data_IF_473945656370
#
_entry.id   IF_473945656370
#
_cell.length_a   1.000
_cell.length_b   1.000
_cell.length_c   1.000
_cell.angle_alpha   90.00
_cell.angle_beta   90.00
_cell.angle_gamma   90.00
#
_symmetry.space_group_name_H-M   'P 1'
#
loop_
_entity.id
_entity.type
_entity.pdbx_description
1 polymer ?
#
# COMPACT_ATOMS: atom_id res chain seq x y z
N UNK A 1 -4.40 -8.13 -25.57
CA UNK A 1 -4.13 -6.94 -24.82
C UNK A 1 -3.80 -7.78 -23.67
N UNK A 2 -2.12 -7.25 -23.27
CA UNK A 2 -1.68 -7.66 -21.52
C UNK A 2 -2.46 -6.63 -20.92
N UNK A 3 -3.26 -6.18 -20.39
CA UNK A 3 -3.66 -5.10 -18.96
C UNK A 3 -2.70 -4.99 -18.80
N UNK A 4 -1.79 -3.56 -18.69
CA UNK A 4 -0.37 -2.78 -17.81
C UNK A 4 -1.28 -2.72 -16.21
N UNK A 5 -0.71 -3.75 -15.18
CA UNK A 5 -0.51 -3.90 -13.43
C UNK A 5 -0.88 -2.44 -13.20
N UNK A 6 -1.95 -2.34 -12.54
CA UNK A 6 -2.27 -0.78 -12.37
C UNK A 6 -1.88 -1.26 -10.47
N UNK A 7 -1.01 -0.12 -10.03
CA UNK A 7 -0.42 0.05 -8.76
C UNK A 7 -0.98 1.27 -7.96
N UNK A 8 -1.67 1.50 -6.61
CA UNK A 8 -1.96 2.69 -5.39
C UNK A 8 -1.01 2.57 -4.33
N UNK A 9 -0.20 3.53 -4.41
CA UNK A 9 0.20 3.42 -2.80
C UNK A 9 -0.28 4.12 -2.00
N UNK A 10 -0.16 4.01 -0.83
CA UNK A 10 -1.05 4.94 0.30
C UNK A 10 0.04 5.16 1.42
N UNK A 11 0.10 6.56 1.79
CA UNK A 11 1.55 7.14 2.35
C UNK A 11 0.78 7.74 3.90
N UNK A 12 1.25 7.54 5.06
CA UNK A 12 0.64 8.20 6.42
C UNK A 12 1.35 9.51 5.98
N UNK A 13 2.56 10.25 5.19
CA UNK A 13 2.68 11.90 5.42
C UNK A 13 3.25 12.30 3.29
N UNK A 14 3.68 13.11 3.47
CA UNK A 14 3.97 14.04 2.49
C UNK A 14 5.88 13.52 2.15
N UNK A 15 5.62 13.41 3.09
CA UNK A 15 7.58 13.16 2.90
C UNK A 15 7.49 11.30 2.60
N UNK A 16 7.07 10.30 2.96
CA UNK A 16 7.17 9.28 2.20
C UNK A 16 6.79 9.37 0.30
N UNK A 17 5.53 10.03 0.90
CA UNK A 17 5.29 10.50 -0.66
C UNK A 17 6.33 11.18 -1.49
N UNK A 18 6.65 12.13 -1.39
CA UNK A 18 8.33 12.49 -2.01
C UNK A 18 9.28 11.41 -2.26
N UNK A 19 9.50 10.36 -1.05
CA UNK A 19 10.06 9.51 -1.15
C UNK A 19 9.53 8.21 -2.23
N UNK A 20 8.34 8.49 -2.43
CA UNK A 20 8.21 7.53 -3.17
C UNK A 20 8.27 8.05 -4.35
N UNK A 21 8.08 9.71 -4.63
CA UNK A 21 7.59 9.67 -5.93
C UNK A 21 9.82 9.70 -6.61
N UNK A 22 10.51 9.88 -5.70
CA UNK A 22 11.91 9.82 -6.03
C UNK A 22 12.20 8.89 -6.33
N UNK A 23 11.58 7.66 -5.72
CA UNK A 23 12.14 5.75 -5.55
C UNK A 23 11.43 5.59 -7.56
N UNK A 24 10.29 6.34 -7.38
CA UNK A 24 9.49 6.01 -8.94
C UNK A 24 10.31 6.64 -10.34
N UNK A 25 10.87 7.83 -10.46
CA UNK A 25 10.79 8.42 -11.35
C UNK A 25 12.57 8.08 -11.21
N UNK A 26 13.37 8.70 -10.33
CA UNK A 26 14.64 8.96 -10.56
C UNK A 26 15.51 7.72 -10.66
N UNK A 27 15.13 7.10 -9.70
CA UNK A 27 15.48 5.63 -9.11
C UNK A 27 14.94 4.29 -9.94
N UNK A 28 14.14 4.18 -10.50
CA UNK A 28 13.64 3.57 -10.95
C UNK A 28 13.31 1.96 -9.93
N UNK A 29 13.36 2.11 -8.58
CA UNK A 29 13.76 0.68 -7.83
C UNK A 29 12.18 0.47 -7.71
N UNK A 30 11.21 0.88 -8.06
CA UNK A 30 9.84 0.87 -7.50
C UNK A 30 9.17 0.77 -9.09
N UNK A 31 7.80 -0.41 -8.83
CA UNK A 31 6.59 0.04 -10.42
C UNK A 31 6.13 1.01 -9.93
N UNK A 32 5.74 2.27 -11.59
CA UNK A 32 5.30 3.35 -11.18
C UNK A 32 4.01 2.80 -11.05
N UNK A 33 3.38 4.08 -9.80
CA UNK A 33 1.59 4.06 -9.80
C UNK A 33 1.65 5.40 -9.02
N UNK A 34 0.10 5.41 -8.87
CA UNK A 34 -0.40 6.20 -8.02
C UNK A 34 0.07 6.67 -6.52
N UNK A 35 0.21 7.77 -5.89
CA UNK A 35 0.95 8.00 -4.85
C UNK A 35 -0.61 8.77 -3.82
N UNK A 36 -1.00 8.70 -3.26
CA UNK A 36 -2.14 8.59 -2.85
C UNK A 36 -1.66 8.85 -0.80
N UNK A 37 -2.13 10.27 -0.21
CA UNK A 37 -2.07 10.04 1.61
C UNK A 37 -3.47 9.62 2.03
N UNK A 38 -2.94 8.48 2.58
CA UNK A 38 -4.22 8.19 3.53
C UNK A 38 -3.26 7.33 4.97
N UNK A 39 -3.38 7.88 6.04
CA UNK A 39 -3.09 7.09 7.21
C UNK A 39 -3.68 6.21 7.61
N UNK A 40 -3.11 4.79 7.22
CA UNK A 40 -4.45 3.31 7.32
C UNK A 40 -4.01 3.03 8.67
N UNK A 41 -3.58 3.26 9.68
CA UNK A 41 -3.54 3.17 11.17
C UNK A 41 -4.38 4.20 11.94
N UNK A 42 -4.71 5.36 11.52
CA UNK A 42 -5.56 5.95 12.04
C UNK A 42 -6.66 6.34 11.38
N UNK A 43 -7.30 6.04 10.03
CA UNK A 43 -7.91 6.62 9.07
C UNK A 43 -8.65 5.01 8.98
N UNK A 44 -9.67 5.33 8.80
CA UNK A 44 -10.34 3.95 8.14
C UNK A 44 -10.36 4.62 6.66
N UNK A 45 -10.37 2.90 5.35
CA UNK A 45 -10.22 3.26 3.92
C UNK A 45 -11.56 3.55 3.58
N UNK A 46 -11.57 4.68 3.16
CA UNK A 46 -13.22 5.61 2.24
C UNK A 46 -13.56 4.23 1.59
N UNK A 47 -14.82 4.40 1.36
CA UNK A 47 -15.50 3.47 0.01
C UNK A 47 -15.54 4.29 -0.68
N UNK A 48 -15.42 5.33 -1.50
CA UNK A 48 -15.16 6.54 -2.37
C UNK A 48 -14.00 5.92 -2.68
N UNK A 49 -12.88 5.73 -2.06
CA UNK A 49 -11.76 5.69 -2.59
C UNK A 49 -11.78 4.11 -3.38
N UNK A 50 -12.04 3.28 -2.67
CA UNK A 50 -12.65 1.95 -3.17
C UNK A 50 -13.32 1.97 -4.77
N UNK A 51 -14.23 2.67 -4.51
CA UNK A 51 -14.96 2.62 -6.22
C UNK A 51 -13.99 3.17 -7.13
N UNK A 52 -13.49 4.46 -6.99
CA UNK A 52 -11.83 4.55 -8.54
C UNK A 52 -10.96 4.14 -8.60
N UNK A 53 -10.88 2.60 -7.57
CA UNK A 53 -9.69 1.48 -7.93
C UNK A 53 -10.38 0.81 -9.23
N UNK A 54 -9.13 1.03 -10.30
CA UNK A 54 -9.72 -0.14 -11.21
C UNK A 54 -9.58 -1.29 -10.88
N UNK A 55 -10.42 -2.20 -11.70
CA UNK A 55 -9.80 -3.67 -11.81
C UNK A 55 -8.35 -4.10 -11.80
N UNK A 56 -8.34 -5.22 -11.32
CA UNK A 56 -7.01 -5.44 -10.94
C UNK A 56 -6.06 -4.75 -10.81
N UNK A 57 -6.18 -3.92 -10.00
CA UNK A 57 -5.41 -2.80 -9.24
C UNK A 57 -4.38 -3.18 -7.92
N UNK A 58 -3.22 -3.52 -7.62
CA UNK A 58 -2.51 -3.68 -6.41
C UNK A 58 -2.29 -2.41 -5.50
N UNK A 59 -3.03 -3.14 -4.60
CA UNK A 59 -2.90 -1.50 -3.37
C UNK A 59 -1.69 -1.74 -2.45
N UNK A 60 -0.79 -0.79 -2.57
CA UNK A 60 0.48 -0.68 -1.61
C UNK A 60 0.28 -0.17 -0.55
N UNK A 61 0.30 -0.32 0.62
CA UNK A 61 0.18 0.39 2.08
C UNK A 61 1.11 0.52 2.73
N UNK A 62 2.02 2.05 3.20
CA UNK A 62 3.37 2.30 3.70
C UNK A 62 3.06 2.78 4.69
N UNK A 63 3.08 2.46 5.96
CA UNK A 63 2.89 2.59 7.13
C UNK A 63 3.83 2.44 8.26
N UNK A 64 4.21 2.92 9.32
CA UNK A 64 5.27 2.84 10.10
C UNK A 64 4.87 2.06 11.35
N UNK A 65 6.23 0.92 11.63
CA UNK A 65 5.82 -0.27 12.55
C UNK A 65 5.55 0.29 14.16
N UNK A 66 5.65 1.27 14.41
CA UNK A 66 6.18 1.93 16.01
C UNK A 66 4.21 2.18 16.55
N UNK A 67 3.65 2.07 16.10
CA UNK A 67 1.99 2.14 16.34
C UNK A 67 1.63 1.26 17.09
N UNK A 68 1.36 0.95 18.15
CA UNK A 68 0.94 -0.11 19.10
C UNK A 68 -1.10 -0.55 18.64
N UNK A 69 -1.54 0.63 18.51
CA UNK A 69 -2.98 0.40 17.80
C UNK A 69 -3.11 0.40 16.99
N UNK A 70 -3.18 -1.34 16.37
CA UNK A 70 -3.32 -2.04 15.03
C UNK A 70 -4.81 -1.79 14.50
N UNK A 71 -5.89 -1.92 15.29
CA UNK A 71 -7.22 -2.35 15.15
C UNK A 71 -8.06 -1.55 13.67
N UNK A 72 -7.93 -0.26 13.93
CA UNK A 72 -8.41 0.46 12.23
C UNK A 72 -7.55 -0.39 10.86
N UNK A 73 -5.98 -0.70 11.07
CA UNK A 73 -5.31 -1.26 10.29
C UNK A 73 -5.98 -2.85 9.92
N UNK A 74 -6.39 -3.39 10.89
CA UNK A 74 -6.66 -4.61 10.58
C UNK A 74 -7.89 -4.89 9.73
N UNK A 75 -8.72 -3.87 9.99
CA UNK A 75 -10.05 -3.72 10.13
C UNK A 75 -10.09 -2.75 8.26
N UNK A 76 -8.84 -2.27 7.74
CA UNK A 76 -8.83 -1.56 6.51
C UNK A 76 -8.26 -3.11 5.59
N UNK A 77 -7.25 -3.79 5.91
CA UNK A 77 -6.99 -4.53 5.35
C UNK A 77 -8.01 -5.75 5.44
N UNK A 78 -8.77 -6.15 6.34
CA UNK A 78 -9.95 -7.07 5.91
C UNK A 78 -11.14 -6.76 4.92
N UNK A 79 -11.14 -5.44 5.13
CA UNK A 79 -12.52 -4.28 4.42
C UNK A 79 -11.50 -4.72 2.62
N UNK A 80 -9.94 -4.45 2.74
CA UNK A 80 -9.47 -4.30 1.44
C UNK A 80 -9.54 -5.46 0.57
N UNK A 81 -9.21 -6.86 1.27
CA UNK A 81 -9.11 -8.23 1.21
C UNK A 81 -10.41 -8.84 0.46
N UNK A 82 -11.74 -8.15 0.88
CA UNK A 82 -12.60 -8.55 0.84
C UNK A 82 -13.03 -8.30 -0.59
N UNK A 83 -12.58 -6.99 -1.20
CA UNK A 83 -12.81 -6.34 -2.77
C UNK A 83 -12.30 -7.55 -3.81
N UNK A 84 -12.83 -8.33 -4.71
CA UNK A 84 -12.54 -9.12 -5.68
C UNK A 84 -11.79 -8.42 -6.97
N UNK A 85 -11.92 -7.45 -6.82
CA UNK A 85 -11.02 -6.58 -7.97
C UNK A 85 -9.60 -5.72 -7.29
N UNK A 86 -9.00 -6.20 -6.12
CA UNK A 86 -8.29 -5.40 -5.42
C UNK A 86 -6.99 -6.91 -4.81
N UNK A 87 -5.72 -6.42 -5.41
CA UNK A 87 -4.57 -7.14 -4.77
C UNK A 87 -4.05 -6.22 -3.39
N UNK A 88 -3.91 -6.75 -2.89
CA UNK A 88 -3.16 -6.21 -1.21
C UNK A 88 -1.64 -6.34 -1.35
N UNK A 89 -1.01 -5.44 -1.17
CA UNK A 89 0.25 -5.86 -0.78
C UNK A 89 0.77 -4.99 0.39
N UNK A 90 1.56 -5.10 1.24
CA UNK A 90 2.29 -4.60 2.45
C UNK A 90 3.69 -4.22 1.75
N UNK A 91 3.94 -2.57 2.17
CA UNK A 91 5.42 -2.22 2.26
C UNK A 91 5.86 -1.78 3.88
N UNK A 92 6.28 -2.34 4.92
CA UNK A 92 6.97 -2.01 6.11
C UNK A 92 7.64 -1.10 5.89
N UNK A 93 7.93 0.18 6.13
CA UNK A 93 9.09 0.71 6.48
C UNK A 93 9.45 0.54 7.94
N UNK A 94 10.05 -0.41 8.41
CA UNK A 94 11.25 -0.49 9.86
C UNK A 94 12.28 0.58 9.42
N UNK A 95 11.83 1.59 9.60
CA UNK A 95 13.75 2.40 9.85
C UNK A 95 14.08 2.02 11.17
N UNK A 96 14.56 0.64 10.97
CA UNK A 96 15.50 -0.40 12.11
C UNK A 96 15.17 -1.58 12.84
N UNK A 97 16.45 -2.16 11.75
CA UNK A 97 16.98 -3.53 12.73
C UNK A 97 15.70 -4.79 11.91
N UNK A 98 16.43 -5.59 11.15
CA UNK A 98 16.25 -6.77 10.91
C UNK A 98 15.12 -7.39 10.49
N UNK A 99 15.33 -8.10 8.97
CA UNK A 99 14.75 -8.82 8.39
C UNK A 99 13.12 -9.29 8.10
N UNK A 100 12.47 -9.29 7.05
CA UNK A 100 12.10 -10.40 6.06
C UNK A 100 11.66 -10.45 5.21
N UNK A 101 12.77 -10.95 3.68
CA UNK A 101 12.29 -11.34 2.63
C UNK A 101 11.68 -12.10 2.71
N UNK A 102 10.29 -12.68 3.33
CA UNK A 102 9.24 -14.04 3.21
C UNK A 102 8.45 -13.81 2.18
N UNK A 103 8.95 -14.06 0.60
CA UNK A 103 8.29 -14.54 0.26
C UNK A 103 7.23 -15.84 0.40
N UNK A 104 5.83 -16.05 0.56
CA UNK A 104 5.27 -17.35 0.72
C UNK A 104 4.01 -16.89 0.12
N UNK A 105 3.34 -17.50 -0.43
CA UNK A 105 3.65 -18.61 -1.27
C UNK A 105 2.22 -19.43 -2.29
N UNK A 106 2.10 -19.44 -3.25
CA UNK A 106 0.97 -19.92 -3.95
C UNK A 106 1.18 -21.34 -3.80
N UNK A 107 0.02 -21.56 -3.46
CA UNK A 107 -0.54 -23.15 -3.04
C UNK A 107 -1.76 -23.11 -2.79
#
# INVERSE_FOLDING_TARGET
MRRKPNYQYYVEGEDEKKLLNTLKTDLQCIVPGRVDRLNVIQEKFPIARIRTLTQETTVILLFDTDVEKTDILKNNVEFLRKQSAIKVAFLWISFGADRFLGRSGIS
#
